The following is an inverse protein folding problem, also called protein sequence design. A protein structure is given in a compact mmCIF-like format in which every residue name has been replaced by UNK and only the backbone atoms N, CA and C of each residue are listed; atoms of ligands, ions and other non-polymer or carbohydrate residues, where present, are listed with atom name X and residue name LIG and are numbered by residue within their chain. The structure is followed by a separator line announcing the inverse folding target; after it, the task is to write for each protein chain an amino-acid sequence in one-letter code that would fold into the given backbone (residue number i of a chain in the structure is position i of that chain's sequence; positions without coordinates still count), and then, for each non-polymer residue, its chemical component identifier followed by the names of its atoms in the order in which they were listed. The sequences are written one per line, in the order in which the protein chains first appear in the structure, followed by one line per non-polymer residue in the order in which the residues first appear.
data_IF_421144132591
#
_entry.id   IF_421144132591
#
_cell.length_a   1.000
_cell.length_b   1.000
_cell.length_c   1.000
_cell.angle_alpha   90.00
_cell.angle_beta   90.00
_cell.angle_gamma   90.00
#
_symmetry.space_group_name_H-M   'P 1'
#
loop_
_entity.id
_entity.type
_entity.pdbx_description
1 polymer ?
#
# COMPACT_ATOMS: atom_id res chain seq x y z
N UNK A 1 -10.73 15.48 0.86
CA UNK A 1 -9.78 16.12 1.53
C UNK A 1 -8.61 15.58 0.90
N UNK A 2 -7.13 16.67 0.62
CA UNK A 2 -6.22 15.89 -0.31
C UNK A 2 -5.32 15.59 0.78
N UNK A 3 -4.50 14.42 0.81
CA UNK A 3 -3.41 13.99 1.53
C UNK A 3 -2.07 13.26 0.86
N UNK A 4 -1.13 13.83 0.49
CA UNK A 4 0.27 14.21 0.33
C UNK A 4 0.76 12.58 0.67
N UNK A 5 0.94 11.69 -0.24
CA UNK A 5 1.80 10.13 0.05
C UNK A 5 2.68 10.18 -0.54
N UNK A 6 4.42 10.40 0.01
CA UNK A 6 5.49 10.18 -0.56
C UNK A 6 5.68 8.55 -0.65
N UNK A 7 6.16 8.04 -2.10
CA UNK A 7 6.57 6.70 -2.21
C UNK A 7 8.37 7.61 -2.45
N UNK A 8 9.30 6.51 -1.78
CA UNK A 8 10.72 6.86 -2.10
C UNK A 8 11.49 5.55 -2.02
N UNK A 9 12.62 5.45 -1.54
CA UNK A 9 13.65 4.31 -1.84
C UNK A 9 14.20 3.90 -3.36
N UNK A 10 15.63 3.21 -3.11
CA UNK A 10 16.45 3.21 -3.85
C UNK A 10 15.63 2.63 -6.18
N UNK A 11 16.45 2.67 -6.71
CA UNK A 11 15.45 2.20 -8.19
C UNK A 11 15.51 0.86 -7.89
N UNK A 12 14.68 0.42 -8.42
CA UNK A 12 14.51 -1.16 -8.35
C UNK A 12 13.74 -2.12 -7.69
N UNK A 13 13.67 -0.84 -6.28
CA UNK A 13 13.39 -1.40 -5.11
C UNK A 13 11.53 -2.09 -5.09
N UNK A 14 11.10 -1.19 -6.24
CA UNK A 14 9.76 -2.04 -6.96
C UNK A 14 8.20 -0.94 -6.37
N UNK A 15 8.82 0.39 -6.23
CA UNK A 15 7.76 1.46 -5.54
C UNK A 15 7.04 1.76 -6.93
N UNK A 16 7.27 1.36 -8.08
CA UNK A 16 6.32 1.78 -9.26
C UNK A 16 5.96 0.32 -9.40
N UNK A 17 5.76 -0.66 -9.11
CA UNK A 17 5.07 -2.06 -9.87
C UNK A 17 4.25 -2.38 -8.30
N UNK A 18 4.57 -1.56 -7.31
CA UNK A 18 3.49 -1.38 -6.09
C UNK A 18 2.06 -0.74 -6.22
N UNK A 19 2.64 0.83 -6.66
CA UNK A 19 1.92 1.95 -7.13
C UNK A 19 0.75 1.16 -8.31
N UNK A 20 1.43 0.12 -9.02
CA UNK A 20 0.47 0.05 -10.26
C UNK A 20 -0.26 -1.15 -9.95
N UNK A 21 -0.13 -1.95 -9.17
CA UNK A 21 -0.84 -2.93 -8.60
C UNK A 21 -1.69 -2.59 -7.88
N UNK A 22 -1.38 -1.93 -6.68
CA UNK A 22 -2.57 -1.55 -5.80
C UNK A 22 -3.51 -0.54 -6.18
N UNK A 23 -3.13 0.50 -7.76
CA UNK A 23 -3.29 1.90 -7.60
C UNK A 23 -4.19 1.98 -8.99
N UNK A 24 -3.52 1.00 -9.94
CA UNK A 24 -3.58 0.73 -11.44
C UNK A 24 -4.08 -0.22 -11.88
N UNK A 25 -4.55 -1.34 -10.76
CA UNK A 25 -5.35 -2.88 -11.35
C UNK A 25 -4.06 -3.77 -12.08
N UNK A 26 -2.61 -3.20 -12.29
CA UNK A 26 -1.58 -4.00 -12.61
C UNK A 26 -1.73 -5.61 -12.13
N UNK A 27 -1.48 -6.50 -13.36
CA UNK A 27 -1.39 -7.79 -12.65
C UNK A 27 0.60 -7.92 -12.03
N UNK A 28 1.24 -8.20 -11.24
CA UNK A 28 2.49 -8.51 -10.93
C UNK A 28 3.29 -9.33 -12.07
N UNK A 29 3.10 -9.83 -13.11
CA UNK A 29 3.99 -10.50 -14.18
C UNK A 29 3.83 -9.16 -15.09
N UNK A 30 2.88 -8.20 -15.33
CA UNK A 30 3.55 -7.05 -16.38
C UNK A 30 3.66 -5.71 -15.69
N UNK A 31 4.29 -5.93 -14.47
CA UNK A 31 4.76 -4.70 -13.84
C UNK A 31 6.67 -4.75 -14.32
N UNK A 32 7.23 -6.03 -14.98
CA UNK A 32 8.74 -6.46 -15.30
C UNK A 32 8.91 -5.39 -16.70
N UNK A 33 7.55 -4.74 -17.45
CA UNK A 33 7.74 -4.17 -18.57
C UNK A 33 7.79 -2.78 -18.10
N UNK A 34 7.80 -2.51 -16.97
CA UNK A 34 7.82 -0.80 -16.36
C UNK A 34 9.15 -0.42 -16.40
N UNK A 35 9.00 0.45 -16.97
CA UNK A 35 11.00 1.51 -17.02
C UNK A 35 11.34 1.96 -15.98
N UNK A 36 12.49 2.37 -15.76
CA UNK A 36 12.75 3.41 -14.36
C UNK A 36 11.89 4.73 -14.38
N UNK A 37 11.22 5.30 -13.52
CA UNK A 37 11.20 6.11 -13.34
C UNK A 37 11.64 7.34 -13.64
N UNK A 38 11.55 8.27 -14.23
CA UNK A 38 11.92 9.72 -14.28
C UNK A 38 11.73 10.69 -13.53
N UNK A 39 12.57 10.86 -12.96
CA UNK A 39 11.78 11.94 -11.48
C UNK A 39 10.60 11.71 -11.20
N UNK A 40 9.64 12.38 -10.50
CA UNK A 40 8.40 12.49 -10.07
C UNK A 40 7.25 12.21 -10.50
N UNK A 41 6.34 11.23 -10.36
CA UNK A 41 5.37 10.83 -11.35
C UNK A 41 4.35 10.87 -10.34
N UNK A 42 3.34 11.88 -10.35
CA UNK A 42 2.07 12.02 -9.89
C UNK A 42 0.86 11.12 -9.68
N UNK A 43 0.04 10.19 -9.09
CA UNK A 43 -1.00 10.14 -9.32
C UNK A 43 -2.30 10.65 -8.08
N UNK A 44 -3.48 10.50 -8.97
CA UNK A 44 -4.37 10.95 -8.01
C UNK A 44 -5.27 9.87 -7.80
N UNK A 45 -5.68 9.22 -6.62
CA UNK A 45 -6.40 7.87 -6.34
C UNK A 45 -7.37 8.56 -5.52
N UNK A 46 -8.33 8.54 -5.54
CA UNK A 46 -10.31 8.77 -5.18
C UNK A 46 -10.49 7.61 -3.91
N UNK A 47 -10.38 7.54 -2.63
CA UNK A 47 -10.71 6.47 -1.79
C UNK A 47 -11.58 6.53 -0.89
N UNK A 48 -12.48 5.79 -0.79
CA UNK A 48 -13.70 6.04 -0.27
C UNK A 48 -14.47 7.23 -0.21
N UNK A 49 -14.73 7.64 -1.19
CA UNK A 49 -15.31 8.94 -1.52
C UNK A 49 -14.66 10.96 -2.41
N UNK A 50 -14.90 10.97 -0.74
CA UNK A 50 -13.71 12.32 -0.30
C UNK A 50 -12.48 12.53 0.13
N UNK A 51 -11.63 10.68 0.28
CA UNK A 51 -10.32 10.96 0.08
C UNK A 51 -9.76 11.18 -0.78
N UNK A 52 -8.66 12.28 -1.29
CA UNK A 52 -7.62 11.72 -2.74
C UNK A 52 -6.49 12.27 -1.90
N UNK A 53 -5.95 10.53 -2.35
CA UNK A 53 -4.24 10.38 -2.33
C UNK A 53 -4.09 10.88 -3.22
N UNK A 54 -2.85 11.91 -2.91
CA UNK A 54 -2.08 12.70 -3.82
C UNK A 54 -0.60 11.72 -4.20
N UNK A 55 -0.60 10.48 -4.47
CA UNK A 55 0.95 9.61 -4.57
C UNK A 55 2.06 10.45 -5.43
N UNK A 56 2.89 10.16 -4.85
CA UNK A 56 4.17 10.99 -5.40
C UNK A 56 5.23 10.00 -5.87
N UNK A 57 5.10 8.88 -6.92
CA UNK A 57 6.01 8.45 -7.48
C UNK A 57 7.03 8.57 -7.49
N UNK A 58 8.51 8.49 -6.99
CA UNK A 58 9.91 9.20 -6.40
C UNK A 58 10.94 8.01 -7.12
N UNK A 59 11.15 8.69 -8.45
CA UNK A 59 12.43 7.66 -9.31
C UNK A 59 13.51 7.46 -8.19
N UNK A 60 13.91 6.58 -8.08
CA UNK A 60 14.78 6.03 -6.90
C UNK A 60 16.19 6.58 -7.77
N UNK A 61 16.64 6.75 -8.66
CA UNK A 61 18.34 6.59 -9.36
C UNK A 61 18.97 7.83 -8.53
N UNK A 62 20.27 7.79 -8.37
CA UNK A 62 21.13 8.66 -7.68
C UNK A 62 20.82 10.21 -7.75
N UNK A 63 21.38 10.32 -9.28
CA UNK A 63 21.05 11.81 -9.45
C UNK A 63 19.91 12.32 -9.42
N UNK A 64 18.61 11.42 -9.20
CA UNK A 64 17.24 12.20 -9.01
C UNK A 64 17.00 12.51 -7.45
N UNK A 65 17.80 11.42 -6.55
CA UNK A 65 17.70 11.33 -5.04
C UNK A 65 18.26 12.62 -4.82
N UNK A 66 19.89 12.93 -5.09
CA UNK A 66 20.61 14.17 -4.74
C UNK A 66 19.62 15.71 -5.12
N UNK A 67 19.08 15.74 -6.57
CA UNK A 67 18.25 16.72 -6.67
C UNK A 67 17.20 17.09 -5.91
N UNK A 68 16.64 15.71 -5.05
CA UNK A 68 15.22 15.96 -4.59
C UNK A 68 15.57 16.43 -2.84
N UNK A 69 16.74 16.21 -2.59
CA UNK A 69 17.51 16.67 -1.20
C UNK A 69 18.09 17.96 -1.42
N UNK A 70 18.55 18.42 -2.57
CA UNK A 70 19.03 19.83 -2.70
C UNK A 70 18.27 20.63 -2.76
N UNK A 71 17.89 20.79 -4.53
CA UNK A 71 17.09 21.75 -5.08
C UNK A 71 15.41 21.97 -4.95
N UNK A 72 15.37 20.52 -4.72
CA UNK A 72 13.53 20.40 -4.41
C UNK A 72 13.47 19.88 -2.89
N UNK A 73 13.40 20.18 -2.71
CA UNK A 73 13.59 19.44 -0.41
C UNK A 73 12.39 20.33 0.00
N UNK A 74 12.05 21.64 -0.30
CA UNK A 74 11.27 22.00 -0.07
C UNK A 74 9.58 21.35 -0.55
N UNK A 75 10.05 21.57 -2.03
CA UNK A 75 8.88 21.31 -2.71
C UNK A 75 8.35 19.68 -2.68
N UNK A 76 9.13 19.05 -2.12
CA UNK A 76 8.95 16.90 -2.33
C UNK A 76 8.52 17.19 -0.58
N UNK A 77 8.95 17.41 0.33
CA UNK A 77 8.81 17.04 1.53
C UNK A 77 7.95 17.90 2.46
N UNK A 78 7.57 19.23 2.03
CA UNK A 78 6.27 19.93 2.42
C UNK A 78 5.06 19.29 2.49
N UNK A 79 4.00 19.43 3.58
CA UNK A 79 2.53 19.02 3.20
C UNK A 79 2.67 17.50 3.39
N UNK A 80 3.43 16.25 3.90
CA UNK A 80 3.50 15.41 3.55
C UNK A 80 2.34 14.49 4.74
N UNK A 81 1.74 13.88 4.22
CA UNK A 81 1.50 13.06 5.47
C UNK A 81 1.39 11.83 6.20
N UNK A 82 1.80 11.22 4.79
CA UNK A 82 2.51 9.61 5.01
C UNK A 82 3.64 9.57 3.70
N UNK A 83 4.95 9.05 4.66
CA UNK A 83 6.46 8.49 3.72
C UNK A 83 5.95 6.76 3.94
N UNK A 84 5.89 6.57 2.82
CA UNK A 84 6.44 5.16 2.22
C UNK A 84 7.56 4.96 1.59
N UNK A 85 8.63 4.11 2.57
CA UNK A 85 10.00 4.08 1.88
C UNK A 85 10.28 2.56 1.77
N UNK A 86 10.89 2.47 0.93
CA UNK A 86 10.89 0.92 0.07
C UNK A 86 11.92 0.07 -0.73
N UNK A 87 12.62 -0.43 1.16
CA UNK A 87 13.51 -1.00 0.87
C UNK A 87 13.80 -2.81 -0.21
N UNK A 88 14.32 -2.98 -0.70
CA UNK A 88 14.75 -4.32 -1.54
C UNK A 88 15.65 -5.19 -0.47
N UNK A 89 14.76 -6.25 -0.11
CA UNK A 89 15.44 -7.42 0.65
C UNK A 89 16.87 -7.80 -0.06
N UNK A 90 16.90 -7.98 -1.42
CA UNK A 90 18.44 -8.35 -2.03
C UNK A 90 19.36 -7.02 -2.14
N UNK A 91 18.82 -5.73 -1.83
CA UNK A 91 20.07 -5.03 -1.80
C UNK A 91 21.05 -4.94 -1.49
N UNK A 92 22.34 -5.31 -1.89
CA UNK A 92 23.63 -5.21 -1.79
C UNK A 92 24.68 -4.19 -1.21
N UNK A 93 23.73 -2.85 -1.11
CA UNK A 93 23.99 -1.35 -0.67
C UNK A 93 23.10 -0.92 0.63
N UNK A 94 23.15 -1.48 1.46
CA UNK A 94 22.79 -1.48 2.49
C UNK A 94 22.65 -0.47 3.26
N UNK A 95 23.99 0.13 3.23
CA UNK A 95 25.02 1.31 4.05
C UNK A 95 23.84 2.60 3.28
N UNK A 96 24.33 2.44 1.95
CA UNK A 96 23.83 3.29 0.75
C UNK A 96 22.42 3.79 1.13
N UNK A 97 21.32 2.60 0.72
CA UNK A 97 20.05 2.56 1.16
C UNK A 97 19.53 2.90 2.20
N UNK A 98 20.41 3.26 3.58
CA UNK A 98 20.15 3.66 4.77
C UNK A 98 20.24 4.64 4.39
N UNK A 99 21.54 5.66 4.17
CA UNK A 99 22.14 7.02 4.26
C UNK A 99 21.07 7.67 3.77
N UNK A 100 20.57 7.32 2.42
CA UNK A 100 19.24 8.00 1.39
C UNK A 100 17.85 8.05 2.60
N UNK A 101 17.81 6.77 3.31
CA UNK A 101 16.43 6.74 4.06
C UNK A 101 16.75 7.96 5.31
N UNK A 102 18.00 8.30 5.99
CA UNK A 102 18.06 8.92 7.10
C UNK A 102 18.17 10.42 6.53
N UNK A 103 18.80 11.02 5.10
CA UNK A 103 18.20 12.05 4.55
C UNK A 103 16.96 12.52 4.27
N UNK A 104 15.98 11.33 3.41
CA UNK A 104 14.62 11.42 4.09
C UNK A 104 13.93 11.48 5.07
N UNK A 105 14.33 11.23 6.21
CA UNK A 105 13.48 11.35 7.58
C UNK A 105 14.18 13.10 8.22
N UNK A 106 15.23 13.14 7.86
CA UNK A 106 15.90 14.73 7.86
C UNK A 106 15.37 15.47 7.35
N UNK A 107 14.85 15.40 6.28
CA UNK A 107 13.79 15.92 5.53
C UNK A 107 12.42 16.21 5.37
N UNK A 108 11.70 15.34 6.57
CA UNK A 108 10.09 14.86 6.99
C UNK A 108 10.55 15.73 7.99
N UNK A 109 11.72 15.34 9.15
CA UNK A 109 11.42 16.07 10.22
C UNK A 109 11.39 17.78 10.52
N UNK A 110 11.98 18.52 9.66
CA UNK A 110 12.05 19.26 9.39
C UNK A 110 11.04 19.76 8.63
N UNK A 111 9.94 19.31 7.70
CA UNK A 111 9.12 19.87 6.63
C UNK A 111 7.24 19.49 7.05
N UNK A 112 7.74 18.45 8.00
CA UNK A 112 6.11 17.67 7.94
C UNK A 112 6.62 16.83 8.78
N UNK A 113 6.73 17.33 10.49
CA UNK A 113 6.86 16.33 11.45
C UNK A 113 5.73 15.59 12.01
N UNK A 114 4.56 15.47 11.37
CA UNK A 114 3.58 14.85 11.73
C UNK A 114 3.42 13.54 10.74
N UNK A 115 4.10 14.01 9.66
CA UNK A 115 3.69 12.59 8.67
C UNK A 115 4.16 11.38 9.30
N UNK A 116 3.16 10.05 9.07
CA UNK A 116 3.21 8.90 9.21
C UNK A 116 4.46 8.06 8.39
N UNK A 117 5.69 7.32 8.54
CA UNK A 117 6.45 7.08 8.37
C UNK A 117 6.13 5.31 8.12
N UNK A 118 6.38 4.88 7.33
CA UNK A 118 5.89 3.51 7.05
C UNK A 118 7.04 2.84 5.73
N UNK A 119 8.01 1.78 6.73
CA UNK A 119 9.12 1.12 5.84
C UNK A 119 8.33 -0.20 5.73
N UNK A 120 8.67 -0.24 3.78
CA UNK A 120 8.28 -1.58 3.27
C UNK A 120 9.59 -2.28 3.01
N UNK A 121 9.93 -3.75 4.01
CA UNK A 121 11.02 -4.51 3.62
C UNK A 121 10.41 -5.79 2.36
N UNK A 122 11.03 -5.11 0.92
CA UNK A 122 10.06 -5.57 0.01
C UNK A 122 10.73 -6.58 -0.85
N UNK A 123 9.95 -7.48 -1.43
CA UNK A 123 10.36 -8.51 -2.30
C UNK A 123 10.91 -9.60 -1.35
N UNK A 124 9.84 -10.23 -0.15
CA UNK A 124 10.32 -11.06 0.91
C UNK A 124 10.07 -12.34 0.05
N UNK A 125 9.56 -12.61 -0.92
CA UNK A 125 9.49 -13.58 -1.84
C UNK A 125 10.14 -14.50 -2.00
N UNK A 126 11.65 -13.51 -2.18
CA UNK A 126 12.94 -14.00 -2.56
C UNK A 126 13.46 -14.81 -1.73
N UNK A 127 12.95 -14.36 -0.09
CA UNK A 127 13.49 -15.28 1.05
C UNK A 127 12.98 -15.78 0.97
N UNK A 128 13.83 -17.46 1.78
CA UNK A 128 13.36 -18.68 2.19
C UNK A 128 12.17 -18.32 3.11
N UNK A 129 10.95 -18.82 3.13
CA UNK A 129 9.91 -18.62 4.23
C UNK A 129 10.53 -18.85 5.21
N UNK A 130 11.49 -20.03 6.24
CA UNK A 130 11.44 -20.28 7.22
C UNK A 130 12.83 -19.39 7.92
N UNK A 131 13.43 -18.77 7.22
CA UNK A 131 14.53 -17.25 7.70
C UNK A 131 13.83 -16.11 7.31
N UNK A 132 11.96 -15.80 7.18
CA UNK A 132 11.61 -14.26 6.54
C UNK A 132 11.37 -13.99 7.84
N UNK A 133 10.58 -14.33 9.20
CA UNK A 133 10.76 -13.69 9.89
C UNK A 133 12.09 -13.21 10.47
N UNK A 134 13.10 -14.08 10.92
CA UNK A 134 14.03 -13.40 11.47
C UNK A 134 14.99 -12.50 10.96
N UNK A 135 14.95 -12.26 9.61
CA UNK A 135 15.44 -11.05 8.54
C UNK A 135 14.35 -10.16 8.38
N UNK A 136 13.12 -10.22 8.75
CA UNK A 136 12.70 -9.11 8.90
C UNK A 136 12.76 -8.25 10.59
N UNK A 137 12.98 -8.90 11.39
CA UNK A 137 12.75 -8.81 12.79
C UNK A 137 14.57 -7.69 12.64
N UNK A 138 15.21 -8.64 12.27
CA UNK A 138 16.41 -7.80 12.25
C UNK A 138 16.76 -6.64 12.04
N UNK A 139 16.70 -6.55 10.20
CA UNK A 139 15.87 -4.99 9.54
C UNK A 139 15.24 -4.04 10.47
N UNK A 140 13.95 -4.75 10.89
CA UNK A 140 13.19 -3.76 11.54
C UNK A 140 13.84 -2.82 12.57
N UNK A 141 14.39 -3.72 13.58
CA UNK A 141 15.54 -3.23 14.65
C UNK A 141 16.38 -2.32 14.48
N UNK A 142 17.11 -2.60 13.11
CA UNK A 142 18.19 -1.71 12.93
C UNK A 142 17.08 -0.10 12.19
N UNK A 143 16.33 -0.14 11.22
CA UNK A 143 15.38 0.62 11.19
C UNK A 143 14.69 1.73 12.07
N UNK A 144 14.05 0.67 13.21
CA UNK A 144 14.02 1.78 14.13
C UNK A 144 14.87 2.41 15.11
N UNK A 145 16.04 1.67 15.11
CA UNK A 145 17.42 2.73 16.15
C UNK A 145 17.76 3.94 14.70
N UNK A 146 17.97 3.67 13.65
CA UNK A 146 18.36 4.78 12.94
C UNK A 146 16.78 5.61 12.43
N UNK A 147 15.69 5.57 12.86
CA UNK A 147 14.91 6.38 12.33
C UNK A 147 14.28 7.53 13.73
N UNK A 148 15.09 7.46 15.11
CA UNK A 148 14.91 7.99 16.24
C UNK A 148 14.68 9.87 15.42
N UNK A 149 14.29 10.65 16.16
CA UNK A 149 13.44 10.58 17.01
C UNK A 149 11.55 9.86 16.57
N UNK A 150 11.72 9.66 15.24
CA UNK A 150 10.89 9.17 14.15
C UNK A 150 9.71 8.22 14.51
N UNK A 151 8.65 8.02 14.94
CA UNK A 151 7.77 6.66 15.07
C UNK A 151 7.84 6.39 13.54
N UNK A 152 8.22 4.73 13.47
CA UNK A 152 8.15 4.06 12.00
C UNK A 152 7.58 2.99 12.49
N UNK A 153 6.55 2.63 11.19
CA UNK A 153 6.18 0.80 10.80
C UNK A 153 6.39 0.38 9.83
N UNK A 154 7.11 -0.98 9.87
CA UNK A 154 7.72 -1.79 9.21
C UNK A 154 6.87 -2.70 8.34
N UNK A 155 6.85 -3.62 7.37
CA UNK A 155 5.65 -4.31 6.82
C UNK A 155 7.03 -5.48 5.74
N UNK A 156 6.90 -6.50 5.92
CA UNK A 156 7.41 -7.58 5.05
C UNK A 156 6.44 -7.32 3.61
N UNK A 157 6.56 -7.20 2.74
CA UNK A 157 5.42 -6.93 1.72
C UNK A 157 6.17 -7.92 0.15
N UNK A 158 5.70 -8.31 -0.61
CA UNK A 158 5.67 -9.45 -2.05
C UNK A 158 4.39 -8.60 -3.02
N UNK A 159 4.64 -8.23 -4.01
CA UNK A 159 3.91 -8.29 -5.00
C UNK A 159 3.42 -9.59 -5.77
N UNK A 160 3.87 -10.60 -5.51
CA UNK A 160 3.32 -12.40 -5.50
C UNK A 160 2.44 -12.72 -4.76
N UNK A 161 2.08 -11.92 -3.39
CA UNK A 161 1.58 -12.57 -2.07
C UNK A 161 0.06 -12.05 -2.29
N UNK A 162 -0.62 -12.11 -3.13
CA UNK A 162 -1.68 -11.44 -2.81
C UNK A 162 -3.26 -12.42 -3.85
N UNK A 163 -3.46 -13.05 -3.10
CA UNK A 163 -5.19 -14.27 -3.24
C UNK A 163 -6.14 -13.80 -3.63
N UNK A 164 -6.78 -11.97 -2.81
CA UNK A 164 -8.06 -11.45 -3.05
C UNK A 164 -7.28 -10.28 -4.44
N UNK A 165 -6.39 -10.26 -4.16
CA UNK A 165 -5.67 -8.99 -5.85
C UNK A 165 -6.01 -9.73 -6.83
N UNK A 166 -5.47 -11.24 -7.15
CA UNK A 166 -5.29 -12.04 -8.07
C UNK A 166 -6.67 -12.18 -8.63
N UNK A 167 -7.56 -12.68 -7.50
CA UNK A 167 -8.73 -13.11 -8.33
C UNK A 167 -9.45 -11.76 -8.33
N UNK A 168 -9.65 -10.41 -8.10
CA UNK A 168 -10.10 -9.62 -8.86
C UNK A 168 -10.02 -8.94 -10.29
N UNK A 169 -8.03 -9.47 -10.29
CA UNK A 169 -7.78 -9.39 -11.43
C UNK A 169 -7.67 -10.10 -12.51
N UNK A 170 -8.44 -11.19 -12.17
CA UNK A 170 -9.29 -12.31 -12.86
C UNK A 170 -10.68 -11.85 -13.51
N UNK A 171 -11.36 -11.65 -11.88
CA UNK A 171 -12.38 -11.15 -12.74
C UNK A 171 -12.66 -10.13 -13.75
N UNK A 172 -12.27 -9.15 -13.87
CA UNK A 172 -11.73 -8.11 -14.43
C UNK A 172 -11.20 -8.54 -16.15
N UNK A 173 -10.39 -8.99 -16.34
CA UNK A 173 -9.66 -9.75 -17.68
C UNK A 173 -11.12 -10.80 -18.06
N UNK A 174 -11.83 -11.31 -17.61
CA UNK A 174 -12.69 -11.81 -17.98
C UNK A 174 -13.90 -11.07 -18.30
N UNK A 175 -13.48 -9.71 -18.32
CA UNK A 175 -15.53 -8.69 -18.31
C UNK A 175 -16.10 -8.55 -17.32
N UNK A 176 -15.99 -9.71 -16.34
CA UNK A 176 -16.97 -10.14 -15.48
C UNK A 176 -16.55 -8.95 -14.00
N UNK A 177 -17.28 -7.92 -13.88
CA UNK A 177 -17.27 -7.33 -12.68
C UNK A 177 -17.78 -8.58 -11.38
N UNK A 178 -16.98 -8.77 -10.28
CA UNK A 178 -16.74 -9.19 -9.09
C UNK A 178 -18.21 -8.89 -8.29
N UNK A 179 -19.27 -9.44 -8.31
CA UNK A 179 -20.56 -8.84 -7.53
C UNK A 179 -20.33 -9.65 -6.00
N UNK A 180 -20.15 -10.80 -6.07
CA UNK A 180 -20.30 -11.44 -4.48
C UNK A 180 -19.33 -12.80 -4.64
N UNK A 181 -18.82 -13.36 -3.61
CA UNK A 181 -18.81 -15.01 -3.48
C UNK A 181 -18.55 -15.20 -2.19
N UNK A 182 -19.38 -16.31 -2.43
CA UNK A 182 -19.84 -17.27 -0.96
C UNK A 182 -18.75 -18.28 -1.24
N UNK A 183 -17.85 -19.08 0.40
CA UNK A 183 -17.23 -19.89 0.58
C UNK A 183 -17.77 -21.08 1.94
N UNK A 184 -18.47 -21.79 1.36
CA UNK A 184 -18.89 -22.68 2.66
C UNK A 184 -17.70 -24.12 2.50
N UNK A 185 -17.55 -24.06 4.29
CA UNK A 185 -16.91 -25.39 4.62
C UNK A 185 -17.53 -25.90 5.82
N UNK A 186 -17.09 -26.91 5.94
CA UNK A 186 -17.64 -27.97 7.55
C UNK A 186 -17.64 -27.34 8.55
N UNK A 187 -17.00 -26.06 8.60
CA UNK A 187 -16.71 -25.70 10.03
C UNK A 187 -16.88 -23.85 9.94
N UNK A 188 -16.63 -23.12 8.70
CA UNK A 188 -17.02 -22.04 8.38
C UNK A 188 -17.67 -21.50 7.35
N UNK A 189 -18.94 -20.26 7.24
CA UNK A 189 -19.02 -19.87 5.96
C UNK A 189 -18.38 -18.19 5.60
N UNK A 190 -17.86 -18.15 5.11
CA UNK A 190 -17.42 -16.91 4.14
C UNK A 190 -18.18 -16.66 3.11
N UNK A 191 -18.65 -14.64 3.03
CA UNK A 191 -19.19 -14.26 2.28
C UNK A 191 -18.42 -12.63 2.10
N UNK A 192 -18.45 -12.92 0.66
CA UNK A 192 -17.70 -11.78 -0.09
C UNK A 192 -18.75 -10.88 -0.65
N UNK A 193 -18.82 -9.97 -0.43
CA UNK A 193 -20.23 -8.71 -1.17
C UNK A 193 -19.79 -7.72 -1.28
N UNK A 194 -19.99 -7.10 -2.20
CA UNK A 194 -20.15 -5.39 -2.55
C UNK A 194 -21.14 -5.06 -1.72
N UNK A 195 -20.01 -3.86 -0.48
CA UNK A 195 -20.75 -3.17 0.81
C UNK A 195 -21.28 -1.95 0.33
N UNK A 196 -20.41 -1.05 -0.71
CA UNK A 196 -20.58 0.61 -1.11
C UNK A 196 -20.15 0.40 -2.47
N UNK A 197 -20.04 1.62 -3.15
CA UNK A 197 -19.59 1.93 -4.43
C UNK A 197 -17.96 1.81 -3.80
N UNK A 198 -17.42 1.87 -3.29
CA UNK A 198 -16.07 2.19 -2.65
C UNK A 198 -15.53 0.95 -1.93
N UNK A 199 -16.48 -0.18 -1.48
CA UNK A 199 -15.90 -1.17 -0.14
C UNK A 199 -16.14 -2.57 -0.54
N UNK A 200 -16.17 -3.14 0.01
CA UNK A 200 -16.39 -5.34 -0.32
C UNK A 200 -16.31 -5.44 1.03
N UNK A 201 -17.02 -5.83 1.79
CA UNK A 201 -17.09 -6.56 3.14
C UNK A 201 -16.73 -8.37 3.02
N UNK A 202 -16.18 -8.77 3.51
CA UNK A 202 -16.10 -9.98 3.77
C UNK A 202 -16.57 -10.23 5.41
N UNK A 203 -17.78 -11.18 5.15
CA UNK A 203 -18.26 -11.82 6.74
C UNK A 203 -18.17 -13.44 6.74
N UNK A 204 -17.05 -13.60 7.65
CA UNK A 204 -16.98 -14.66 8.56
C UNK A 204 -17.85 -15.69 9.65
N UNK A 205 -18.27 -16.42 9.35
CA UNK A 205 -19.68 -17.21 10.44
C UNK A 205 -18.60 -18.04 10.62
N UNK A 206 -18.66 -18.97 11.85
CA UNK A 206 -18.58 -19.91 12.56
C UNK A 206 -19.54 -21.57 12.21
N UNK A 207 -20.66 -20.93 12.18
CA UNK A 207 -21.96 -21.75 11.61
C UNK A 207 -22.37 -21.35 10.32
N UNK A 208 -21.83 -22.70 9.48
CA UNK A 208 -22.39 -22.85 8.26
C UNK A 208 -23.42 -23.36 7.98
N UNK A 209 -24.66 -23.59 8.80
CA UNK A 209 -26.05 -23.80 8.55
C UNK A 209 -26.85 -22.44 8.27
N UNK A 210 -26.31 -21.29 8.99
CA UNK A 210 -26.54 -19.62 8.27
C UNK A 210 -27.43 -19.71 6.92
N UNK A 211 -28.23 -19.17 6.70
CA UNK A 211 -28.86 -19.36 5.71
C UNK A 211 -28.48 -17.93 5.03
N UNK A 212 -27.92 -18.40 3.42
CA UNK A 212 -27.17 -17.92 2.46
C UNK A 212 -28.01 -16.28 2.90
N UNK A 213 -29.16 -16.40 2.55
CA UNK A 213 -30.31 -15.26 2.63
C UNK A 213 -30.29 -14.47 3.17
N UNK A 214 -30.51 -14.77 4.96
CA UNK A 214 -30.07 -14.03 5.82
C UNK A 214 -28.67 -13.32 5.78
N UNK A 215 -28.25 -13.32 5.97
CA UNK A 215 -26.41 -12.93 5.58
C UNK A 215 -26.62 -11.76 4.58
N UNK A 216 -26.77 -12.24 3.15
CA UNK A 216 -26.96 -10.67 2.14
C UNK A 216 -28.04 -10.00 2.90
N UNK A 217 -29.45 -10.32 3.10
CA UNK A 217 -30.15 -9.19 3.69
C UNK A 217 -29.85 -8.70 4.98
N UNK A 218 -28.95 -9.10 5.72
CA UNK A 218 -28.66 -8.49 6.28
C UNK A 218 -27.28 -7.41 6.17
N UNK A 219 -26.49 -7.98 5.03
CA UNK A 219 -25.54 -6.63 4.28
C UNK A 219 -26.17 -5.99 3.76
N UNK A 220 -27.10 -6.36 2.92
CA UNK A 220 -28.19 -5.25 2.85
C UNK A 220 -28.70 -4.00 3.13
N UNK A 221 -29.04 -4.28 4.61
CA UNK A 221 -30.11 -3.63 5.69
C UNK A 221 -28.46 -2.02 5.94
N UNK A 222 -27.16 -2.72 6.60
CA UNK A 222 -26.08 -2.87 7.16
C UNK A 222 -25.50 -1.21 5.32
N UNK A 223 -25.56 -1.39 4.51
CA UNK A 223 -25.40 -0.99 2.91
C UNK A 223 -25.47 0.61 3.43
N UNK A 224 -27.02 0.76 3.83
CA UNK A 224 -27.61 2.31 4.07
C UNK A 224 -26.90 2.91 5.00
N UNK A 225 -25.99 2.60 6.36
CA UNK A 225 -25.64 3.04 7.11
C UNK A 225 -24.04 3.35 6.62
N UNK A 226 -23.85 2.61 5.86
CA UNK A 226 -22.14 2.84 5.71
C UNK A 226 -22.00 3.78 4.29
N UNK A 227 -23.30 3.99 3.57
CA UNK A 227 -23.20 4.74 2.44
C UNK A 227 -23.90 6.51 2.94
N UNK A 228 -24.31 6.41 4.17
CA UNK A 228 -24.29 7.68 4.77
C UNK A 228 -23.09 8.34 5.49
N UNK A 229 -22.31 7.26 5.65
CA UNK A 229 -20.87 7.74 6.22
C UNK A 229 -20.29 8.09 5.20
N UNK A 230 -20.37 7.98 4.06
CA UNK A 230 -19.11 7.75 2.88
C UNK A 230 -19.78 10.02 2.47
N UNK A 231 -20.94 9.62 2.42
CA UNK A 231 -21.84 11.02 1.71
C UNK A 231 -21.91 11.78 3.02
N UNK A 232 -22.05 11.91 4.33
CA UNK A 232 -21.51 12.86 5.74
C UNK A 232 -20.44 13.47 5.34
N UNK A 233 -19.13 12.20 4.63
CA UNK A 233 -18.04 13.60 4.59
C UNK A 233 -17.63 13.97 3.44
N UNK A 234 -18.33 13.76 2.38
CA UNK A 234 -18.34 14.72 0.99
C UNK A 234 -19.21 15.99 1.87
N UNK A 235 -19.53 16.21 2.56
CA UNK A 235 -19.94 17.65 2.97
C UNK A 235 -19.60 18.38 3.46
N UNK A 236 -18.48 17.89 4.10
CA UNK A 236 -17.27 19.19 4.99
C UNK A 236 -15.65 18.66 3.97
#
# INVERSE_FOLDING_TARGET
MKKKVLLMGKSGSGKTSMRSIIFSNYIARDTRRLGATIDVEHSHVRFLGNLVLNLWDCGGQEAFMENYFAAQRDHIFRNVEVLIYVFDVESREIERDMHYYQDCLEAILANSKDAKIFCLIHKMDLVQEEVRAKIFNERFSELKTRSEPLKISAFATSIWDETLYKFKLSCSKSQAQFKSMEVRQANFAAFFDILTANTYVMVIMSDPTVESAATQMNITVARKHFEKLETSHMTR
#
